data_IF_324426387214
#
_entry.id   IF_324426387214
#
_cell.length_a   1.000
_cell.length_b   1.000
_cell.length_c   1.000
_cell.angle_alpha   90.00
_cell.angle_beta   90.00
_cell.angle_gamma   90.00
#
_symmetry.space_group_name_H-M   'P 1'
#
loop_
_entity.id
_entity.type
_entity.pdbx_description
1 polymer ?
#
# COMPACT_ATOMS: atom_id res chain seq x y z
N UNK A 1 11.45 -9.01 -17.53
CA UNK A 1 10.51 -10.10 -16.84
C UNK A 1 9.51 -9.49 -16.86
N UNK A 2 8.36 -10.95 -16.72
CA UNK A 2 7.14 -10.78 -16.80
C UNK A 2 6.12 -11.32 -15.00
N UNK A 3 6.25 -10.70 -14.15
CA UNK A 3 5.62 -11.38 -12.68
C UNK A 3 5.02 -12.32 -13.04
N UNK A 4 3.65 -12.23 -13.87
CA UNK A 4 2.42 -12.62 -14.14
C UNK A 4 2.91 -14.04 -14.57
N UNK A 5 3.82 -14.01 -15.53
CA UNK A 5 4.47 -15.42 -16.65
C UNK A 5 5.52 -16.07 -15.29
N UNK A 6 5.87 -15.69 -14.33
CA UNK A 6 6.52 -16.59 -13.83
C UNK A 6 6.02 -16.64 -12.85
N UNK A 7 4.62 -16.45 -12.12
CA UNK A 7 3.92 -16.91 -10.76
C UNK A 7 2.57 -18.05 -11.79
N UNK A 8 2.49 -17.86 -12.74
CA UNK A 8 2.13 -19.41 -13.85
C UNK A 8 2.76 -20.44 -13.45
N UNK A 9 3.95 -19.93 -14.17
CA UNK A 9 4.80 -21.39 -14.37
C UNK A 9 5.29 -21.73 -12.82
N UNK A 10 5.63 -20.55 -11.55
CA UNK A 10 5.92 -21.18 -10.19
C UNK A 10 4.25 -21.92 -10.12
N UNK A 11 3.21 -21.73 -10.28
CA UNK A 11 2.14 -22.26 -9.61
C UNK A 11 1.72 -23.67 -10.17
N UNK A 12 2.29 -24.02 -11.69
CA UNK A 12 2.20 -24.86 -12.22
C UNK A 12 2.97 -25.92 -12.07
N UNK A 13 4.67 -25.69 -11.47
CA UNK A 13 5.94 -26.34 -11.82
C UNK A 13 6.44 -26.81 -10.21
N UNK A 14 6.21 -25.96 -9.52
CA UNK A 14 6.80 -25.89 -8.63
C UNK A 14 5.87 -26.33 -7.13
N UNK A 15 4.94 -26.48 -7.46
CA UNK A 15 3.93 -26.47 -5.97
C UNK A 15 3.29 -25.17 -4.76
N UNK A 16 3.57 -23.78 -5.78
CA UNK A 16 3.78 -22.58 -5.10
C UNK A 16 2.84 -21.97 -4.64
N UNK A 17 1.47 -21.85 -3.92
CA UNK A 17 0.20 -21.71 -3.46
C UNK A 17 0.01 -20.24 -3.16
N UNK A 18 -0.24 -18.90 -4.20
CA UNK A 18 -0.60 -17.91 -3.79
C UNK A 18 -1.67 -17.90 -2.38
N UNK A 19 -1.41 -16.37 -1.38
CA UNK A 19 -2.20 -15.97 -0.70
C UNK A 19 -3.82 -16.17 -1.18
N UNK A 20 -4.64 -16.86 -0.41
CA UNK A 20 -5.85 -16.44 -0.40
C UNK A 20 -6.66 -15.46 -0.79
N UNK A 21 -6.15 -13.98 -0.27
CA UNK A 21 -6.62 -12.65 -0.16
C UNK A 21 -5.35 -12.37 -1.21
N UNK A 22 -5.95 -10.86 -1.75
CA UNK A 22 -4.75 -9.92 -2.18
C UNK A 22 -4.09 -9.34 -1.09
N UNK A 23 -2.93 -9.09 -1.24
CA UNK A 23 -1.67 -8.63 -0.17
C UNK A 23 -2.36 -6.86 -0.25
N UNK A 24 -2.29 -6.50 0.94
CA UNK A 24 -3.07 -4.77 1.06
C UNK A 24 -2.07 -4.22 0.75
N UNK A 25 -2.63 -2.79 0.33
CA UNK A 25 -1.91 -1.63 -0.59
C UNK A 25 -1.62 -2.49 -2.34
N UNK A 26 -1.96 -3.49 -2.68
CA UNK A 26 -2.51 -3.95 -4.11
C UNK A 26 -2.89 -4.98 -4.62
N UNK A 27 -3.55 -5.04 -5.66
CA UNK A 27 -4.27 -6.11 -5.94
C UNK A 27 -3.52 -7.51 -6.27
N UNK A 28 -2.42 -7.72 -6.44
CA UNK A 28 -1.56 -8.84 -6.62
C UNK A 28 -1.90 -10.00 -5.22
N UNK A 29 -1.88 -10.70 -5.27
CA UNK A 29 -1.79 -11.91 -4.07
C UNK A 29 -0.46 -13.55 -4.42
N UNK A 30 0.41 -12.93 -5.18
CA UNK A 30 1.86 -13.49 -5.19
C UNK A 30 2.94 -13.47 -4.71
N UNK A 31 3.07 -11.72 -4.35
CA UNK A 31 4.39 -11.78 -4.19
C UNK A 31 4.62 -11.01 -3.02
N UNK A 32 5.82 -11.40 -2.30
CA UNK A 32 6.32 -11.24 -0.82
C UNK A 32 5.01 -11.41 0.13
N UNK A 33 4.48 -12.93 -0.23
CA UNK A 33 3.65 -13.24 0.58
C UNK A 33 4.52 -14.04 2.08
N UNK A 34 5.33 -14.39 2.30
CA UNK A 34 6.04 -14.89 3.24
C UNK A 34 6.71 -14.03 4.13
N UNK A 35 6.37 -12.45 4.23
CA UNK A 35 6.63 -11.31 4.90
C UNK A 35 5.49 -10.83 5.59
N UNK A 36 5.10 -10.44 7.06
CA UNK A 36 4.35 -9.93 7.84
C UNK A 36 4.82 -8.60 7.97
N UNK A 37 5.46 -8.09 7.69
CA UNK A 37 5.63 -6.60 7.16
C UNK A 37 5.89 -6.10 6.63
N UNK A 38 5.31 -6.82 5.14
CA UNK A 38 5.69 -6.00 3.76
C UNK A 38 4.49 -5.01 3.38
N UNK A 39 3.38 -5.67 4.28
CA UNK A 39 2.53 -4.15 3.98
C UNK A 39 2.73 -3.05 4.14
N UNK A 40 3.60 -2.86 5.79
CA UNK A 40 3.75 -1.91 6.68
C UNK A 40 4.82 -0.75 5.63
N UNK A 41 5.72 -1.52 5.08
CA UNK A 41 7.09 -1.13 3.98
C UNK A 41 6.63 -0.17 3.21
N UNK A 42 5.44 -1.05 2.34
CA UNK A 42 4.81 -0.21 0.96
C UNK A 42 3.85 0.78 1.95
N UNK A 43 3.25 0.66 2.89
CA UNK A 43 2.34 1.89 3.53
C UNK A 43 2.94 3.08 3.73
N UNK A 44 4.21 2.48 4.46
CA UNK A 44 5.78 3.67 5.15
C UNK A 44 6.04 5.00 3.83
N UNK A 45 6.15 3.97 2.57
CA UNK A 45 6.64 4.54 0.88
C UNK A 45 5.36 5.27 0.70
N UNK A 46 4.08 4.88 0.53
CA UNK A 46 3.23 6.16 0.67
C UNK A 46 2.85 7.19 1.62
N UNK A 47 3.52 6.92 2.57
CA UNK A 47 3.05 7.96 3.70
C UNK A 47 4.47 8.91 3.05
N UNK A 48 5.56 8.44 2.69
CA UNK A 48 6.73 9.39 2.63
C UNK A 48 7.15 9.56 0.89
N UNK A 49 6.11 9.43 0.17
CA UNK A 49 6.28 9.59 -1.17
C UNK A 49 5.17 9.59 -2.05
N UNK A 50 3.85 9.23 -1.31
CA UNK A 50 2.50 9.57 -1.87
C UNK A 50 2.16 8.27 -2.88
N UNK A 51 2.80 7.03 -2.96
CA UNK A 51 2.62 6.19 -4.34
C UNK A 51 3.19 4.61 -2.98
N UNK A 52 2.22 4.39 -3.15
CA UNK A 52 2.47 2.70 -2.74
C UNK A 52 2.88 1.81 -3.57
N UNK A 53 2.35 0.02 -3.37
CA UNK A 53 2.57 -1.05 -4.04
C UNK A 53 2.16 -1.02 -5.37
N UNK A 54 0.95 -0.67 -5.08
CA UNK A 54 0.00 -0.64 -6.53
C UNK A 54 0.26 0.61 -8.01
N UNK A 55 0.51 1.70 -7.44
CA UNK A 55 1.50 2.76 -8.34
C UNK A 55 2.94 1.45 -9.08
N UNK A 56 3.67 0.56 -8.91
CA UNK A 56 4.57 0.21 -9.18
C UNK A 56 4.20 -1.27 -9.96
N UNK A 57 3.12 -1.98 -9.54
CA UNK A 57 2.92 -3.00 -10.06
C UNK A 57 1.82 -2.26 -11.31
N UNK A 58 1.07 -1.73 -11.36
CA UNK A 58 0.16 -1.52 -12.23
C UNK A 58 1.18 -0.14 -13.38
N UNK A 59 1.98 -0.19 -12.90
CA UNK A 59 2.98 0.63 -13.96
C UNK A 59 3.82 -0.19 -14.84
N UNK A 60 4.31 -1.79 -14.06
CA UNK A 60 4.75 -2.53 -14.68
C UNK A 60 3.97 -3.43 -15.91
N UNK A 61 2.70 -3.65 -15.36
CA UNK A 61 1.84 -4.20 -15.92
C UNK A 61 1.20 -3.60 -17.39
N UNK A 62 0.96 -2.26 -17.18
CA UNK A 62 1.02 -1.60 -18.42
C UNK A 62 2.28 -1.29 -19.49
N UNK A 63 3.58 -1.54 -19.07
CA UNK A 63 4.90 -1.83 -19.84
C UNK A 63 4.42 -3.08 -20.44
N UNK A 64 4.33 -4.51 -19.66
CA UNK A 64 4.19 -5.27 -19.94
C UNK A 64 2.48 -5.89 -21.21
N UNK A 65 1.81 -4.38 -21.61
CA UNK A 65 0.49 -4.32 -22.01
C UNK A 65 -0.69 -5.23 -21.58
N UNK A 66 -0.23 -5.69 -20.05
CA UNK A 66 -1.34 -6.41 -19.48
C UNK A 66 -3.05 -5.43 -19.02
N UNK A 67 -2.45 -4.43 -19.29
CA UNK A 67 -3.73 -3.48 -18.76
C UNK A 67 -3.48 -2.10 -19.44
N UNK A 68 -4.37 -1.33 -19.54
CA UNK A 68 -4.37 -0.13 -19.99
C UNK A 68 -4.36 1.13 -18.88
N UNK A 69 -4.02 2.42 -19.24
CA UNK A 69 -3.57 3.72 -18.35
C UNK A 69 -5.03 3.42 -17.31
N UNK A 70 -5.90 3.47 -17.57
CA UNK A 70 -7.32 3.92 -17.19
C UNK A 70 -7.38 3.21 -16.24
N UNK A 71 -7.44 1.53 -16.04
CA UNK A 71 -7.37 0.17 -15.43
C UNK A 71 -6.11 0.31 -14.78
N UNK A 72 -4.92 0.92 -14.60
CA UNK A 72 -3.73 1.31 -13.61
C UNK A 72 -4.38 2.71 -12.88
N UNK A 73 -4.59 3.40 -13.34
CA UNK A 73 -5.17 4.60 -12.24
C UNK A 73 -6.28 4.40 -11.79
N UNK A 74 -7.31 3.39 -12.12
CA UNK A 74 -8.32 2.70 -10.95
C UNK A 74 -8.25 2.23 -10.15
N UNK A 75 -6.99 1.27 -10.39
CA UNK A 75 -6.25 0.16 -9.17
C UNK A 75 -5.51 1.49 -7.70
N UNK A 76 -4.56 1.85 -8.74
CA UNK A 76 -3.88 3.17 -8.15
C UNK A 76 -4.71 3.65 -6.84
N UNK A 77 -5.94 4.30 -7.52
CA UNK A 77 -7.13 4.94 -6.49
C UNK A 77 -7.67 4.29 -5.57
N UNK A 78 -7.93 2.55 -5.78
CA UNK A 78 -8.70 1.81 -5.00
C UNK A 78 -7.24 1.08 -3.97
N UNK A 79 -6.15 0.97 -3.97
CA UNK A 79 -5.58 0.31 -3.24
C UNK A 79 -4.26 1.06 -2.96
N UNK A 80 -4.02 2.17 -3.24
CA UNK A 80 -3.10 2.96 -3.15
C UNK A 80 -3.39 3.84 -1.43
N UNK A 81 -2.38 3.83 -0.37
CA UNK A 81 -2.84 4.02 1.01
C UNK A 81 -3.60 3.72 1.66
N UNK A 82 -3.98 1.97 1.23
CA UNK A 82 -4.41 1.06 2.49
C UNK A 82 -3.64 0.97 2.85
N UNK A 83 -4.23 0.80 4.48
CA UNK A 83 -3.91 0.60 5.53
C UNK A 83 -3.52 -0.76 6.21
N UNK A 84 -1.82 -1.53 6.32
CA UNK A 84 -1.86 -3.30 6.31
C UNK A 84 -2.68 -3.50 7.89
N UNK A 85 -4.01 -3.59 7.81
CA UNK A 85 -4.87 -3.72 9.01
C UNK A 85 -4.07 -5.49 9.87
N UNK A 86 -3.56 -7.02 8.62
CA UNK A 86 -3.78 -8.08 8.81
C UNK A 86 -2.73 -8.43 9.98
N UNK A 87 -1.77 -7.91 9.88
CA UNK A 87 -0.53 -8.01 11.00
C UNK A 87 -0.19 -7.06 11.93
N UNK A 88 -1.23 -6.05 11.80
CA UNK A 88 -0.92 -4.72 12.98
C UNK A 88 -0.33 -5.02 14.14
N UNK A 89 -1.29 -6.27 14.69
CA UNK A 89 -0.45 -6.33 16.71
C UNK A 89 0.64 -6.78 16.53
N UNK A 90 0.82 -7.69 15.35
CA UNK A 90 2.08 -8.25 15.50
C UNK A 90 3.56 -7.56 15.12
N UNK A 91 3.04 -6.63 13.79
CA UNK A 91 4.42 -5.56 14.13
C UNK A 91 4.62 -4.51 15.08
N UNK A 92 3.38 -4.58 15.77
CA UNK A 92 3.49 -2.97 17.02
C UNK A 92 4.11 -4.13 18.24
N UNK A 93 4.04 -5.25 17.99
CA UNK A 93 4.79 -6.10 19.49
C UNK A 93 5.75 -6.59 18.49
N UNK A 94 6.35 -6.79 17.72
CA UNK A 94 7.44 -7.08 16.69
C UNK A 94 8.50 -5.59 17.29
N UNK A 95 8.09 -4.61 16.86
CA UNK A 95 8.70 -2.58 17.54
C UNK A 95 9.16 -2.63 18.82
N UNK A 96 7.77 -3.62 19.78
CA UNK A 96 7.50 -2.74 21.14
C UNK A 96 7.80 -0.68 21.44
N UNK A 97 6.34 -1.02 20.19
CA UNK A 97 5.70 0.29 20.70
C UNK A 97 4.29 0.30 20.11
N UNK A 98 3.88 1.34 20.94
CA UNK A 98 2.30 1.65 21.11
C UNK A 98 2.15 2.01 19.83
N UNK A 99 0.91 1.91 19.77
CA UNK A 99 -0.04 2.47 18.54
C UNK A 99 0.04 4.08 18.04
N UNK A 100 -0.27 4.69 19.34
CA UNK A 100 0.18 6.22 19.09
C UNK A 100 1.43 6.75 18.80
N UNK A 101 2.88 5.80 19.32
CA UNK A 101 3.82 6.17 18.75
C UNK A 101 4.33 5.54 17.21
N UNK A 102 3.46 4.60 17.01
CA UNK A 102 3.87 4.63 15.47
C UNK A 102 3.07 5.65 14.85
N UNK A 103 2.08 6.69 15.09
CA UNK A 103 1.13 7.21 14.38
C UNK A 103 1.67 8.49 14.57
N UNK A 104 2.69 8.49 15.90
CA UNK A 104 3.16 10.07 16.19
C UNK A 104 4.38 10.36 14.92
N UNK A 105 5.36 9.28 15.07
CA UNK A 105 6.16 8.65 14.18
C UNK A 105 5.60 9.37 12.60
N UNK A 106 4.89 7.89 12.50
CA UNK A 106 4.56 8.08 10.16
C UNK A 106 4.10 9.71 10.04
N UNK A 107 3.49 10.21 11.10
CA UNK A 107 3.38 11.45 10.59
C UNK A 107 3.86 12.45 10.35
N UNK A 108 5.33 12.60 10.97
CA UNK A 108 6.43 13.31 10.29
C UNK A 108 7.48 13.24 9.56
N UNK A 109 6.85 11.93 9.24
CA UNK A 109 7.32 11.80 7.33
C UNK A 109 6.73 12.09 6.16
N UNK A 110 5.31 13.32 6.90
CA UNK A 110 4.21 13.65 5.59
C UNK A 110 4.92 14.98 5.25
N UNK A 111 5.67 15.00 4.16
CA UNK A 111 6.06 16.29 3.69
C UNK A 111 5.18 16.98 3.11
N UNK A 112 4.96 18.46 3.22
CA UNK A 112 4.10 19.66 3.59
C UNK A 112 3.84 19.77 1.31
N UNK A 113 5.06 18.96 1.11
CA UNK A 113 5.46 19.47 -0.93
C UNK A 113 4.21 18.58 -1.18
N UNK A 114 4.11 17.03 -0.68
CA UNK A 114 3.22 15.66 -1.15
C UNK A 114 2.03 15.88 -0.66
N UNK A 115 2.00 16.62 0.82
CA UNK A 115 0.53 16.30 1.52
C UNK A 115 0.03 17.59 1.41
N UNK A 116 -1.89 17.80 1.68
CA UNK A 116 -1.84 19.40 2.17
C UNK A 116 -3.29 18.65 3.09
N UNK A 117 -3.71 19.71 4.02
CA UNK A 117 -4.76 19.39 5.10
C UNK A 117 -5.64 19.05 4.44
N UNK A 118 -7.07 17.82 4.20
CA UNK A 118 -7.92 17.96 3.29
C UNK A 118 -9.06 18.68 4.33
N UNK A 119 -9.17 19.40 5.48
CA UNK A 119 -10.23 20.43 6.16
C UNK A 119 -11.33 19.26 6.91
N UNK A 120 -11.01 17.96 6.94
CA UNK A 120 -12.19 17.38 7.92
C UNK A 120 -11.64 17.68 9.21
N UNK A 121 -12.64 17.61 9.63
CA UNK A 121 -12.53 17.40 11.53
C UNK A 121 -12.78 16.60 12.20
N UNK A 122 -12.09 15.69 12.87
CA UNK A 122 -12.95 14.31 13.55
C UNK A 122 -12.52 14.85 15.20
N UNK A 123 -13.76 14.61 15.83
CA UNK A 123 -13.91 14.46 17.73
C UNK A 123 -13.32 12.81 17.71
N UNK A 124 -12.20 13.30 18.53
CA UNK A 124 -11.23 12.62 19.37
C UNK A 124 -10.44 12.36 18.43
N UNK A 125 -9.14 11.27 19.30
CA UNK A 125 -8.39 10.64 18.70
C UNK A 125 -8.30 9.25 18.31
N UNK A 126 -8.58 9.23 16.51
CA UNK A 126 -8.36 8.16 16.05
C UNK A 126 -7.34 7.79 14.89
N UNK A 127 -6.02 7.28 15.24
CA UNK A 127 -5.13 6.84 14.22
C UNK A 127 -5.80 7.03 13.09
N UNK A 128 -6.26 6.11 12.50
CA UNK A 128 -7.13 6.20 11.30
C UNK A 128 -7.20 7.10 10.43
N UNK A 129 -8.26 7.84 11.59
CA UNK A 129 -9.12 8.93 11.47
C UNK A 129 -7.63 9.97 11.27
N UNK A 130 -7.03 10.12 11.68
CA UNK A 130 -5.63 11.36 11.38
C UNK A 130 -5.32 10.89 9.85
N UNK A 131 -5.36 9.84 9.36
CA UNK A 131 -4.93 9.40 7.82
C UNK A 131 -5.56 10.38 6.93
N UNK A 132 -6.75 10.29 7.17
CA UNK A 132 -7.88 11.16 7.00
C UNK A 132 -8.09 12.45 6.74
N UNK A 133 -7.29 13.03 7.50
CA UNK A 133 -6.65 14.45 7.98
C UNK A 133 -6.08 14.95 6.68
N UNK A 134 -5.46 13.88 5.83
CA UNK A 134 -4.72 14.68 4.58
C UNK A 134 -4.69 13.87 3.49
N UNK A 135 -4.67 14.69 2.33
CA UNK A 135 -4.49 14.48 1.03
C UNK A 135 -3.35 14.73 0.18
N UNK A 136 -3.12 14.15 -1.05
CA UNK A 136 -2.26 14.23 -1.54
C UNK A 136 -2.25 15.39 -2.84
N UNK A 137 -0.92 16.26 -2.54
CA UNK A 137 -0.97 17.65 -3.77
C UNK A 137 -1.90 17.40 -4.72
N UNK A 138 -0.87 16.03 -5.75
CA UNK A 138 -1.06 16.03 -7.13
C UNK A 138 -1.18 14.08 -6.72
N UNK A 139 -2.08 14.01 -7.22
CA UNK A 139 -2.85 12.80 -7.43
C UNK A 139 -2.75 12.38 -8.76
N UNK A 140 -2.52 11.16 -9.30
CA UNK A 140 -3.09 10.86 -11.00
C UNK A 140 -4.19 11.20 -11.28
N UNK A 141 -4.23 11.78 -11.91
CA UNK A 141 -5.87 12.19 -12.87
C UNK A 141 -6.15 11.27 -13.90
N UNK A 142 -7.45 10.68 -14.12
CA UNK A 142 -7.94 10.33 -15.91
C UNK A 142 -7.40 10.57 -16.58
#
# INVERSE_FOLDING_TARGET
WVPQWNYYYAAENTGFTANDDRSEGTYQKYGSIDDKLDGFHWWMAYMKFGICRTTYDAAHEIRDGHINRDEAVALVHKYDGEFPNKYWKDFLKYLDITDKEFWYVADKYRSRHIWKPSGAKFSGYSPEAQYKLWKLRHQVEY
#
